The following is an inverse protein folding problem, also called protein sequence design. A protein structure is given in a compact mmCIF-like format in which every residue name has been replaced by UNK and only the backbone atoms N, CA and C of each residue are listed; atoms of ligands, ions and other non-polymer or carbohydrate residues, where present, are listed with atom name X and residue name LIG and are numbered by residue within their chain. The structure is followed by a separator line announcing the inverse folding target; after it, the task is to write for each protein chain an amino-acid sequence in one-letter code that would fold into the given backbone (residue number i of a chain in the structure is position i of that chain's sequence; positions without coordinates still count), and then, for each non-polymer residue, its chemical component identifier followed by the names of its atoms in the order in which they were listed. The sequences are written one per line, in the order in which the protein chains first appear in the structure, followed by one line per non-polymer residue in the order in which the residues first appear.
data_IF_780252329769
#
_entry.id   IF_780252329769
#
_cell.length_a   1.000
_cell.length_b   1.000
_cell.length_c   1.000
_cell.angle_alpha   90.00
_cell.angle_beta   90.00
_cell.angle_gamma   90.00
#
_symmetry.space_group_name_H-M   'P 1'
#
loop_
_entity.id
_entity.type
_entity.pdbx_description
1 polymer ?
#
# COMPACT_ATOMS: atom_id res chain seq x y z
N UNK A 1 53.26 -31.60 -19.60
CA UNK A 1 52.73 -29.98 -19.78
C UNK A 1 51.41 -30.12 -19.21
N UNK A 2 51.10 -29.09 -18.29
CA UNK A 2 50.61 -28.43 -17.36
C UNK A 2 49.86 -27.39 -18.47
N UNK A 3 48.82 -26.99 -18.91
CA UNK A 3 48.05 -25.91 -19.74
C UNK A 3 47.07 -25.17 -18.65
N UNK A 4 47.36 -23.66 -18.00
CA UNK A 4 46.42 -23.37 -17.26
C UNK A 4 45.58 -22.42 -18.16
N UNK A 5 44.70 -22.03 -18.16
CA UNK A 5 43.28 -21.36 -18.68
C UNK A 5 42.89 -20.41 -17.70
N UNK A 6 43.12 -18.88 -17.64
CA UNK A 6 42.21 -18.36 -17.20
C UNK A 6 40.72 -17.41 -17.18
N UNK A 7 39.62 -18.05 -17.22
CA UNK A 7 38.31 -17.07 -17.64
C UNK A 7 37.51 -16.56 -16.79
N UNK A 8 37.24 -15.25 -17.29
CA UNK A 8 35.94 -14.55 -16.91
C UNK A 8 34.90 -14.84 -16.59
N UNK A 9 34.58 -15.33 -14.87
CA UNK A 9 33.04 -15.74 -14.75
C UNK A 9 32.53 -14.70 -14.35
N UNK A 10 31.87 -14.46 -14.69
CA UNK A 10 29.93 -13.93 -14.81
C UNK A 10 29.31 -14.42 -13.17
N UNK A 11 28.66 -14.02 -12.39
CA UNK A 11 28.34 -14.55 -11.53
C UNK A 11 26.83 -13.72 -10.41
N UNK A 12 25.39 -14.16 -10.75
CA UNK A 12 24.68 -13.42 -9.92
C UNK A 12 23.42 -14.22 -9.28
N UNK A 13 23.14 -14.28 -7.91
CA UNK A 13 22.33 -14.56 -7.27
C UNK A 13 20.72 -13.98 -7.37
N UNK A 14 20.06 -14.97 -7.27
CA UNK A 14 18.53 -14.52 -7.42
C UNK A 14 17.59 -15.66 -7.25
N UNK A 15 16.55 -15.84 -7.64
CA UNK A 15 15.88 -17.12 -7.56
C UNK A 15 16.30 -18.46 -7.36
N UNK A 16 17.46 -18.49 -8.31
CA UNK A 16 18.60 -19.46 -8.63
C UNK A 16 20.36 -18.94 -9.03
N UNK A 17 21.09 -19.77 -9.24
CA UNK A 17 22.29 -19.07 -9.33
C UNK A 17 22.82 -19.04 -10.82
N UNK A 18 22.56 -17.96 -11.24
CA UNK A 18 22.90 -17.93 -13.00
C UNK A 18 24.78 -17.62 -12.88
N UNK A 19 25.01 -18.22 -13.82
CA UNK A 19 26.74 -18.69 -14.34
C UNK A 19 27.23 -18.46 -15.51
N UNK A 20 27.58 -17.23 -16.08
CA UNK A 20 28.20 -17.19 -17.52
C UNK A 20 30.01 -16.96 -17.38
N UNK A 21 30.42 -17.81 -18.27
CA UNK A 21 32.04 -18.18 -18.41
C UNK A 21 32.39 -17.25 -19.72
N UNK A 22 31.93 -16.36 -20.81
CA UNK A 22 32.12 -15.47 -21.58
C UNK A 22 31.59 -14.56 -21.64
N UNK A 23 30.22 -14.12 -21.60
CA UNK A 23 29.57 -12.68 -21.38
C UNK A 23 28.86 -12.40 -20.13
N UNK A 24 28.63 -11.19 -19.88
CA UNK A 24 28.27 -10.59 -19.07
C UNK A 24 27.02 -10.86 -18.66
N UNK A 25 25.91 -11.42 -17.52
CA UNK A 25 25.14 -11.63 -17.32
C UNK A 25 23.93 -10.47 -17.81
N UNK A 26 22.96 -10.17 -18.58
CA UNK A 26 21.68 -9.49 -18.56
C UNK A 26 21.45 -8.64 -17.44
N UNK A 27 21.44 -7.53 -17.45
CA UNK A 27 21.02 -6.60 -16.29
C UNK A 27 19.47 -7.49 -15.55
N UNK A 28 19.37 -7.50 -14.16
CA UNK A 28 17.88 -7.69 -13.72
C UNK A 28 16.86 -6.72 -14.46
N UNK A 29 15.71 -7.28 -14.99
CA UNK A 29 14.81 -6.41 -15.40
C UNK A 29 14.46 -5.53 -14.35
N UNK A 30 14.36 -4.08 -13.98
CA UNK A 30 13.79 -3.31 -13.30
C UNK A 30 12.25 -3.48 -12.83
N UNK A 31 12.17 -3.64 -11.40
CA UNK A 31 11.10 -3.96 -10.69
C UNK A 31 10.10 -3.17 -11.37
N UNK A 32 8.48 -2.74 -11.74
CA UNK A 32 7.85 -1.81 -12.11
C UNK A 32 7.79 -1.72 -10.42
N UNK A 33 7.26 0.00 -10.76
CA UNK A 33 7.47 0.73 -9.98
C UNK A 33 5.81 0.50 -8.85
N UNK A 34 6.06 0.32 -7.34
CA UNK A 34 4.65 0.06 -7.02
C UNK A 34 3.53 1.51 -7.14
N UNK A 35 2.48 0.87 -7.51
CA UNK A 35 1.36 1.80 -7.71
C UNK A 35 0.74 1.69 -6.77
N UNK A 36 0.62 2.88 -5.34
CA UNK A 36 -0.57 2.80 -4.21
C UNK A 36 -1.69 3.49 -4.33
N UNK A 37 -2.75 2.11 -3.76
CA UNK A 37 -3.66 2.16 -3.84
C UNK A 37 -4.58 3.49 -3.14
N UNK A 38 -5.33 4.52 -3.20
CA UNK A 38 -6.37 5.25 -2.13
C UNK A 38 -7.14 4.44 -1.40
N UNK A 39 -6.16 4.22 -0.42
CA UNK A 39 -7.53 3.71 0.43
C UNK A 39 -8.63 4.72 1.36
N UNK A 40 -8.18 5.85 1.43
CA UNK A 40 -9.52 6.45 1.59
C UNK A 40 -10.58 6.69 1.04
N UNK A 41 -10.06 6.77 -0.43
CA UNK A 41 -11.00 6.97 -1.65
C UNK A 41 -11.77 5.73 -1.48
N UNK A 42 -11.37 4.65 -1.03
CA UNK A 42 -11.94 3.48 -0.98
C UNK A 42 -13.03 3.09 -0.11
N UNK A 43 -12.16 4.21 1.08
CA UNK A 43 -12.34 3.54 2.51
C UNK A 43 -14.38 4.22 2.64
N UNK A 44 -14.07 5.71 1.62
CA UNK A 44 -15.15 6.56 1.31
C UNK A 44 -16.40 5.89 0.43
N UNK A 45 -16.33 4.97 -0.13
CA UNK A 45 -16.76 4.54 -1.25
C UNK A 45 -17.80 3.71 -0.93
N UNK A 46 -16.70 3.01 0.15
CA UNK A 46 -17.75 1.78 1.02
C UNK A 46 -18.38 2.57 2.30
N UNK A 47 -18.40 3.32 2.63
CA UNK A 47 -19.66 4.11 3.64
C UNK A 47 -20.38 4.72 2.78
N UNK A 48 -20.08 5.35 1.48
CA UNK A 48 -21.25 5.63 1.20
C UNK A 48 -22.30 4.41 0.25
N UNK A 49 -21.85 3.55 -0.41
CA UNK A 49 -22.60 2.28 -0.72
C UNK A 49 -23.25 1.62 0.58
N UNK A 50 -22.57 1.56 1.84
CA UNK A 50 -23.81 0.88 2.93
C UNK A 50 -24.69 2.25 3.26
N UNK A 51 -24.48 3.21 3.43
CA UNK A 51 -25.43 4.29 3.73
C UNK A 51 -26.29 4.17 2.47
N UNK A 52 -26.27 4.22 1.23
CA UNK A 52 -27.41 3.82 0.21
C UNK A 52 -27.98 2.55 0.79
N UNK A 53 -27.43 1.44 0.88
CA UNK A 53 -27.78 0.49 0.80
C UNK A 53 -27.90 -0.52 2.59
N UNK A 54 -28.83 0.47 3.54
CA UNK A 54 -28.45 -0.12 4.82
C UNK A 54 -29.12 -1.02 4.61
N UNK A 55 -29.67 -2.29 4.63
CA UNK A 55 -30.17 -3.94 4.27
C UNK A 55 -29.06 -4.44 4.11
N UNK A 56 -27.90 -3.99 3.31
CA UNK A 56 -26.45 -4.76 3.23
C UNK A 56 -25.82 -5.21 4.13
N UNK A 57 -25.20 -6.06 4.34
CA UNK A 57 -23.86 -6.45 5.10
C UNK A 57 -22.47 -5.90 4.63
N UNK A 58 -21.80 -5.76 5.51
CA UNK A 58 -20.23 -5.87 5.03
C UNK A 58 -19.74 -7.00 4.42
N UNK A 59 -20.24 -8.12 4.79
CA UNK A 59 -20.21 -9.16 3.58
C UNK A 59 -20.36 -8.76 2.07
N UNK A 60 -21.40 -8.74 1.91
CA UNK A 60 -22.14 -8.02 0.44
C UNK A 60 -21.62 -6.77 -0.08
N UNK A 61 -20.77 -5.68 0.92
CA UNK A 61 -20.23 -5.04 0.61
C UNK A 61 -18.78 -5.48 0.05
N UNK A 62 -18.34 -6.57 0.71
CA UNK A 62 -17.29 -6.78 0.24
C UNK A 62 -17.10 -7.48 -0.78
N UNK A 63 -18.03 -8.19 -1.05
CA UNK A 63 -18.17 -8.80 -2.53
C UNK A 63 -18.39 -7.43 -3.59
N UNK A 64 -18.63 -6.53 -3.19
CA UNK A 64 -19.13 -5.58 -4.36
C UNK A 64 -18.14 -5.15 -4.97
N UNK A 65 -16.92 -4.86 -3.71
CA UNK A 65 -15.57 -4.03 -3.83
C UNK A 65 -14.52 -4.87 -4.47
N UNK A 66 -14.89 -6.55 -4.21
CA UNK A 66 -13.93 -7.74 -4.75
C UNK A 66 -12.74 -7.34 -3.39
N UNK A 67 -13.36 -7.03 -1.87
CA UNK A 67 -12.15 -7.11 -0.56
C UNK A 67 -12.97 -7.71 0.21
N UNK A 68 -12.16 -8.88 1.04
CA UNK A 68 -12.75 -9.54 2.27
C UNK A 68 -13.97 -8.72 3.34
N UNK A 69 -14.60 -9.56 4.10
CA UNK A 69 -15.19 -8.63 5.29
C UNK A 69 -14.19 -7.71 6.47
N UNK A 70 -13.25 -8.84 6.42
CA UNK A 70 -12.05 -7.97 7.46
C UNK A 70 -11.96 -6.78 6.69
N UNK A 71 -11.26 -6.83 5.42
CA UNK A 71 -11.19 -5.53 5.09
C UNK A 71 -12.30 -4.01 4.91
N UNK A 72 -13.29 -4.70 4.95
CA UNK A 72 -14.58 -3.46 4.92
C UNK A 72 -14.47 -3.34 6.46
N UNK A 73 -14.19 -4.16 7.24
CA UNK A 73 -14.19 -3.62 8.71
C UNK A 73 -13.37 -2.62 8.94
N UNK A 74 -12.16 -2.97 8.42
CA UNK A 74 -10.99 -1.88 8.68
C UNK A 74 -10.98 -0.78 7.76
N UNK A 75 -11.95 -0.58 6.44
CA UNK A 75 -12.11 0.91 6.13
C UNK A 75 -13.32 1.60 6.87
N UNK A 76 -14.15 0.85 7.47
CA UNK A 76 -14.74 1.78 8.19
C UNK A 76 -14.49 1.99 9.70
N UNK A 77 -13.57 1.40 10.09
CA UNK A 77 -12.42 2.12 11.34
C UNK A 77 -12.15 3.27 10.74
N UNK A 78 -11.49 3.51 9.85
CA UNK A 78 -10.17 4.29 9.27
C UNK A 78 -11.73 5.63 9.11
N UNK A 79 -12.76 5.19 8.49
CA UNK A 79 -13.71 6.88 7.90
C UNK A 79 -14.60 7.35 9.26
N UNK A 80 -14.76 6.54 10.62
CA UNK A 80 -15.62 6.28 11.75
C UNK A 80 -14.53 7.45 12.90
N UNK A 81 -13.19 7.07 12.74
CA UNK A 81 -11.87 7.21 13.45
C UNK A 81 -10.84 8.66 12.49
N UNK A 82 -10.99 9.18 11.73
CA UNK A 82 -10.29 10.06 11.16
C UNK A 82 -10.89 11.25 10.98
N UNK A 83 -10.31 12.48 10.89
CA UNK A 83 -10.76 13.78 10.50
C UNK A 83 -11.39 13.82 9.53
N UNK A 84 -12.87 14.61 9.37
CA UNK A 84 -13.28 15.13 8.25
C UNK A 84 -12.41 15.70 7.28
N UNK A 85 -12.01 16.74 7.67
CA UNK A 85 -10.71 17.71 6.88
C UNK A 85 -9.58 16.77 5.89
N UNK A 86 -9.11 15.96 6.76
CA UNK A 86 -7.95 15.05 6.24
C UNK A 86 -8.80 13.90 4.99
N UNK A 87 -10.10 13.19 4.74
CA UNK A 87 -11.09 12.94 3.98
C UNK A 87 -11.30 13.64 3.17
N UNK A 88 -11.23 15.23 2.84
CA UNK A 88 -11.57 16.09 2.29
C UNK A 88 -9.62 16.32 0.87
N UNK A 89 -9.02 16.14 2.01
CA UNK A 89 -7.43 16.60 1.11
C UNK A 89 -7.29 14.84 0.30
N UNK A 90 -7.20 14.28 1.09
CA UNK A 90 -6.86 12.89 0.94
C UNK A 90 -7.81 11.85 -0.11
N UNK A 91 -8.91 12.26 -0.01
CA UNK A 91 -10.37 11.24 -0.94
C UNK A 91 -9.89 11.54 -2.52
N UNK A 92 -9.32 13.03 -3.09
CA UNK A 92 -8.67 13.35 -4.66
C UNK A 92 -7.41 13.18 -5.26
N UNK A 93 -6.45 13.00 -4.07
CA UNK A 93 -5.23 12.69 -3.87
C UNK A 93 -4.56 11.68 -4.62
N UNK A 94 -4.02 11.69 -5.92
CA UNK A 94 -3.47 10.88 -6.49
C UNK A 94 -1.72 10.65 -6.37
N UNK A 95 -0.76 11.84 -5.19
CA UNK A 95 0.29 11.64 -4.87
C UNK A 95 0.31 10.39 -4.89
N UNK A 96 1.69 9.88 -4.89
CA UNK A 96 2.19 8.19 -4.80
C UNK A 96 2.74 8.23 -3.50
N UNK A 97 3.37 9.31 -3.23
CA UNK A 97 4.80 9.87 -2.10
C UNK A 97 3.46 9.34 -1.07
N UNK A 98 2.36 10.40 -0.89
CA UNK A 98 1.62 10.57 -0.21
C UNK A 98 0.51 9.19 0.03
N UNK A 99 -0.05 8.98 -0.73
CA UNK A 99 -0.50 7.34 -0.70
C UNK A 99 0.39 6.09 0.07
N UNK A 100 1.86 6.23 -0.77
CA UNK A 100 2.96 5.44 0.13
C UNK A 100 2.79 6.04 1.53
N UNK A 101 2.74 7.27 1.97
CA UNK A 101 2.88 7.17 3.88
C UNK A 101 1.75 7.50 4.32
N UNK A 102 0.13 7.49 3.80
CA UNK A 102 -1.08 6.94 4.29
C UNK A 102 -1.29 5.65 3.57
N UNK A 103 -0.28 4.63 3.90
CA UNK A 103 -0.93 3.25 3.56
C UNK A 103 -1.81 2.23 4.77
N UNK A 104 -2.44 1.75 4.21
CA UNK A 104 -4.01 1.57 5.12
C UNK A 104 -3.60 0.73 5.98
N UNK A 105 -1.94 0.08 6.30
CA UNK A 105 -1.36 -0.22 7.88
C UNK A 105 -0.76 1.20 8.43
N UNK A 106 -0.98 2.16 8.09
CA UNK A 106 -0.80 3.64 8.65
C UNK A 106 -1.92 4.48 9.25
N UNK A 107 -2.88 4.03 8.53
CA UNK A 107 -4.79 5.10 8.50
C UNK A 107 -4.77 3.66 9.94
N UNK A 108 -4.72 2.51 10.05
CA UNK A 108 -5.39 1.91 11.09
C UNK A 108 -4.42 1.71 12.05
N UNK A 109 -3.18 2.51 12.19
CA UNK A 109 -2.39 2.86 13.61
C UNK A 109 -3.04 3.93 14.02
N UNK A 110 -2.89 4.51 12.99
CA UNK A 110 -3.49 6.12 13.59
C UNK A 110 -5.62 6.47 14.08
N UNK A 111 -5.99 5.43 13.64
CA UNK A 111 -7.14 5.14 13.79
C UNK A 111 -7.57 5.11 15.34
N UNK A 112 -6.36 4.00 15.87
CA UNK A 112 -6.10 3.37 16.87
C UNK A 112 -5.91 4.33 18.02
N UNK A 113 -5.22 5.32 17.47
CA UNK A 113 -4.60 6.34 18.74
C UNK A 113 -6.23 7.03 19.48
N UNK A 114 -6.64 6.83 20.75
CA UNK A 114 -7.49 6.98 21.09
C UNK A 114 -7.64 8.33 21.34
N UNK A 115 -6.91 9.14 21.79
CA UNK A 115 -7.05 10.77 21.76
C UNK A 115 -7.29 11.55 20.72
N UNK A 116 -8.45 12.02 20.02
CA UNK A 116 -8.17 12.76 18.48
C UNK A 116 -7.24 14.13 18.35
N UNK A 117 -6.69 14.89 19.69
CA UNK A 117 -5.35 15.73 19.20
C UNK A 117 -4.47 14.55 19.25
N UNK A 118 -4.33 13.74 19.35
CA UNK A 118 -2.90 13.31 19.14
C UNK A 118 -2.70 12.34 17.80
N UNK A 119 -4.46 11.65 17.61
CA UNK A 119 -4.35 11.65 16.16
C UNK A 119 -4.12 12.59 14.99
N UNK A 120 -4.95 13.77 15.10
CA UNK A 120 -4.91 14.98 14.57
C UNK A 120 -3.11 15.48 13.99
N UNK A 121 -2.46 15.45 15.38
CA UNK A 121 -0.96 16.01 15.72
C UNK A 121 0.20 14.57 14.63
N UNK A 122 -0.71 13.35 14.99
CA UNK A 122 0.69 12.76 14.28
C UNK A 122 -0.11 12.26 12.77
N UNK A 123 -1.56 12.96 12.33
CA UNK A 123 -1.48 13.23 10.82
C UNK A 123 -0.73 14.49 10.38
N UNK A 124 -0.63 15.47 11.10
CA UNK A 124 -0.27 16.57 10.85
C UNK A 124 1.77 16.37 10.44
N UNK A 125 2.02 15.61 11.65
CA UNK A 125 3.24 15.18 11.35
C UNK A 125 3.95 13.95 10.56
N UNK A 126 2.74 13.81 9.46
CA UNK A 126 3.00 12.72 8.44
C UNK A 126 3.13 13.47 7.18
N UNK A 127 2.31 14.42 7.23
CA UNK A 127 1.72 15.79 6.05
C UNK A 127 3.28 16.68 6.28
N UNK A 128 3.56 17.02 7.31
CA UNK A 128 4.75 18.48 7.13
C UNK A 128 5.87 18.04 6.75
N UNK A 129 6.46 16.64 6.17
CA UNK A 129 7.60 15.89 5.43
C UNK A 129 7.58 16.16 4.06
#
# INVERSE_FOLDING_TARGET
KEIRILVKMYRRRGRGTAISLYDPLPPLPQAPRPVYKNIVAMAVQVREYLVENPQRTQTAAGNHFGVTRARVSQLMTIVESLPDDFFSIMKTTADQSLLKRFSGKTLLKISKIENPNNRLCRIKSILSI
#
